data_IF_184275269930
#
_entry.id   IF_184275269930
#
_cell.length_a   1.000
_cell.length_b   1.000
_cell.length_c   1.000
_cell.angle_alpha   90.00
_cell.angle_beta   90.00
_cell.angle_gamma   90.00
#
_symmetry.space_group_name_H-M   'P 1'
#
loop_
_entity.id
_entity.type
_entity.pdbx_description
1 polymer ?
#
# COMPACT_ATOMS: atom_id res chain seq x y z
N UNK A 1 -2.31 -7.90 4.88
CA UNK A 1 -1.45 -7.40 4.42
C UNK A 1 -0.39 -7.46 3.14
N UNK A 2 0.45 -6.49 2.58
CA UNK A 2 0.97 -6.70 1.12
C UNK A 2 2.18 -6.06 1.57
N UNK A 3 3.56 -6.60 1.29
CA UNK A 3 4.64 -6.35 1.30
C UNK A 3 5.72 -6.83 0.35
N UNK A 4 6.34 -6.16 0.12
CA UNK A 4 7.54 -5.66 -0.65
C UNK A 4 8.84 -6.15 -0.68
N UNK A 5 9.97 -7.00 -0.87
CA UNK A 5 11.03 -7.05 -0.68
C UNK A 5 12.06 -6.11 -1.43
N UNK A 6 13.73 -5.21 -1.08
CA UNK A 6 14.21 -4.27 -2.06
C UNK A 6 15.63 -4.94 -1.51
N UNK A 7 16.12 -5.46 -2.71
CA UNK A 7 17.79 -5.91 -1.81
C UNK A 7 18.52 -4.97 -1.18
N UNK A 8 18.13 -3.66 -0.86
CA UNK A 8 18.76 -2.47 -0.12
C UNK A 8 18.24 -1.73 0.90
N UNK A 9 18.18 -1.50 2.41
CA UNK A 9 17.81 -0.31 1.92
C UNK A 9 18.97 0.90 2.70
N UNK A 10 18.00 2.17 2.60
CA UNK A 10 19.04 3.72 2.50
C UNK A 10 18.65 4.40 3.50
N UNK A 11 19.02 5.47 4.02
CA UNK A 11 19.45 5.99 5.22
C UNK A 11 20.75 7.64 4.12
N UNK A 12 20.02 8.81 4.64
CA UNK A 12 20.71 9.95 3.90
C UNK A 12 20.85 9.71 2.05
N UNK A 13 20.07 9.29 1.73
CA UNK A 13 19.87 8.76 0.28
C UNK A 13 21.27 7.94 0.08
N UNK A 14 21.68 7.51 1.12
CA UNK A 14 23.22 6.72 0.79
C UNK A 14 22.50 4.93 1.27
N UNK A 15 23.25 3.84 0.49
CA UNK A 15 23.35 2.21 0.95
C UNK A 15 23.67 1.86 2.63
N UNK A 16 22.54 2.25 3.30
CA UNK A 16 22.39 1.65 4.83
C UNK A 16 22.46 0.32 5.06
N UNK A 17 22.15 -0.62 4.44
CA UNK A 17 21.91 -2.29 4.96
C UNK A 17 22.03 -3.03 3.50
N UNK A 18 22.41 -4.23 3.73
CA UNK A 18 21.58 -5.22 2.75
C UNK A 18 20.18 -5.58 3.45
N UNK A 19 19.83 -6.20 2.27
CA UNK A 19 17.87 -6.14 2.55
C UNK A 19 17.15 -5.03 3.17
N UNK A 20 15.66 -4.49 2.53
CA UNK A 20 14.69 -3.77 2.92
C UNK A 20 13.54 -4.72 2.76
N UNK A 21 12.85 -4.03 3.77
CA UNK A 21 11.39 -4.59 3.49
C UNK A 21 10.20 -3.23 3.41
N UNK A 22 9.20 -3.42 2.70
CA UNK A 22 7.99 -2.55 3.50
C UNK A 22 7.39 -2.91 3.19
N UNK A 23 6.07 -2.32 4.02
CA UNK A 23 4.65 -2.99 3.99
C UNK A 23 3.24 -2.43 3.71
N UNK A 24 2.02 -2.54 3.56
CA UNK A 24 1.07 -1.87 3.41
C UNK A 24 0.19 -3.02 4.30
N UNK A 25 -0.93 -2.17 5.35
CA UNK A 25 -2.00 -3.42 5.69
C UNK A 25 -2.85 -2.33 4.97
N UNK A 26 -4.15 -2.80 4.37
CA UNK A 26 -5.69 -2.49 3.92
C UNK A 26 -6.13 -2.80 5.25
N UNK A 27 -7.27 -2.48 5.98
CA UNK A 27 -8.49 -2.23 6.46
C UNK A 27 -9.71 -1.93 5.98
N UNK A 28 -10.35 -3.21 5.94
CA UNK A 28 -11.89 -3.43 5.09
C UNK A 28 -12.55 -3.78 6.29
N UNK A 29 -13.94 -3.50 6.02
CA UNK A 29 -14.92 -3.85 6.74
C UNK A 29 -15.46 -4.74 6.86
N UNK A 30 -15.67 -5.53 5.87
CA UNK A 30 -16.36 -6.97 5.96
C UNK A 30 -15.81 -8.01 4.60
N UNK A 31 -14.72 -8.95 4.56
CA UNK A 31 -14.44 -9.57 3.62
C UNK A 31 -14.82 -10.26 2.92
N UNK A 32 -16.64 -10.77 3.73
CA UNK A 32 -17.78 -11.66 2.83
C UNK A 32 -18.01 -10.78 2.06
N UNK A 33 -18.55 -9.29 2.08
CA UNK A 33 -18.82 -8.54 0.59
C UNK A 33 -18.13 -9.23 -0.78
N UNK A 34 -19.17 -8.82 -1.52
CA UNK A 34 -18.96 -8.61 -3.07
C UNK A 34 -17.47 -7.93 -3.31
N UNK A 35 -17.65 -6.44 -2.74
CA UNK A 35 -17.54 -5.14 -3.03
C UNK A 35 -16.67 -5.00 -1.29
N UNK A 36 -15.94 -5.47 -0.73
CA UNK A 36 -15.47 -4.67 1.04
C UNK A 36 -15.01 -3.34 0.62
N UNK A 37 -15.05 -2.67 1.19
CA UNK A 37 -14.98 -1.08 1.26
C UNK A 37 -13.50 -1.55 2.63
N UNK A 38 -12.36 -0.26 1.78
CA UNK A 38 -11.52 0.04 2.45
C UNK A 38 -11.30 1.16 3.63
N UNK A 39 -11.63 1.16 4.81
CA UNK A 39 -11.51 1.47 6.13
C UNK A 39 -10.76 2.59 6.67
N UNK A 40 -9.53 1.98 6.38
CA UNK A 40 -8.13 2.53 6.65
C UNK A 40 -7.13 1.97 5.64
N UNK A 41 -5.91 2.85 5.57
CA UNK A 41 -4.61 2.35 4.88
C UNK A 41 -3.14 2.52 5.98
N UNK A 42 -2.66 1.64 6.10
CA UNK A 42 -1.66 1.79 6.88
C UNK A 42 -0.08 1.42 6.12
N UNK A 43 0.84 2.32 6.02
CA UNK A 43 2.24 1.99 5.13
C UNK A 43 3.08 2.15 6.08
N UNK A 44 4.25 1.31 6.18
CA UNK A 44 5.51 1.07 6.31
C UNK A 44 6.68 2.64 6.27
N UNK A 45 6.58 3.43 7.39
CA UNK A 45 7.77 4.35 7.75
C UNK A 45 9.31 3.95 8.23
N UNK A 46 9.07 2.86 9.06
CA UNK A 46 10.37 1.95 8.74
C UNK A 46 9.90 0.51 9.14
N UNK A 47 10.65 -0.22 9.69
CA UNK A 47 10.42 -1.50 9.81
C UNK A 47 9.13 -1.75 10.70
N UNK A 48 8.79 -0.86 11.76
CA UNK A 48 7.55 -1.60 12.65
C UNK A 48 6.62 -0.07 12.47
N UNK A 49 6.96 1.05 12.09
CA UNK A 49 6.25 1.84 12.11
C UNK A 49 5.55 2.41 10.80
N UNK A 50 4.29 2.66 11.25
CA UNK A 50 3.33 3.18 10.02
C UNK A 50 2.87 4.53 9.75
N UNK A 51 2.78 5.34 8.83
CA UNK A 51 2.00 5.85 8.40
C UNK A 51 0.39 5.34 8.58
N UNK A 52 -0.63 6.49 9.14
CA UNK A 52 -1.75 5.47 9.13
C UNK A 52 -2.86 6.71 8.51
N UNK A 53 -3.95 6.50 7.52
CA UNK A 53 -5.09 7.04 7.24
C UNK A 53 -6.42 6.46 7.04
N UNK A 54 -7.14 7.08 7.82
CA UNK A 54 -8.52 6.98 7.46
C UNK A 54 -9.36 7.72 6.03
N UNK A 55 -8.93 8.34 5.93
CA UNK A 55 -9.76 9.48 5.20
C UNK A 55 -9.42 9.10 3.90
N UNK A 56 -9.64 8.32 2.81
CA UNK A 56 -9.45 7.68 1.40
C UNK A 56 -10.21 9.13 0.47
N UNK A 57 -9.14 9.75 -0.07
CA UNK A 57 -9.59 10.46 -1.48
C UNK A 57 -9.80 9.53 -2.48
N UNK A 58 -10.61 9.83 -3.54
CA UNK A 58 -10.88 9.39 -4.82
C UNK A 58 -9.62 9.12 -5.79
N UNK A 59 -8.41 10.29 -5.82
CA UNK A 59 -7.64 10.45 -6.68
C UNK A 59 -6.19 9.40 -6.00
N UNK A 60 -6.41 8.81 -4.82
CA UNK A 60 -5.52 7.96 -4.90
C UNK A 60 -6.04 6.00 -5.10
N UNK A 61 -7.26 6.27 -5.76
CA UNK A 61 -7.68 4.97 -6.43
C UNK A 61 -7.05 4.37 -8.00
N UNK A 62 -6.63 3.36 -8.42
CA UNK A 62 -6.19 3.30 -9.73
C UNK A 62 -7.54 3.33 -10.51
N UNK A 63 -7.16 3.89 -11.82
CA UNK A 63 -8.44 4.21 -12.32
C UNK A 63 -9.53 5.64 -12.49
N UNK A 64 -8.64 6.31 -11.13
CA UNK A 64 -9.16 7.72 -11.14
C UNK A 64 -8.63 8.51 -12.17
N UNK A 65 -9.48 8.94 -13.02
CA UNK A 65 -8.64 10.18 -14.26
C UNK A 65 -10.08 11.36 -13.99
N UNK A 66 -9.17 12.64 -13.76
CA UNK A 66 -9.91 13.93 -14.07
C UNK A 66 -10.38 14.28 -15.94
N UNK A 67 -10.91 14.26 -15.71
CA UNK A 67 -11.63 14.72 -16.83
C UNK A 67 -12.00 16.17 -17.32
N UNK A 68 -11.88 16.53 -18.25
CA UNK A 68 -11.50 18.05 -18.72
C UNK A 68 -12.80 18.65 -18.81
N UNK A 69 -12.72 20.01 -18.26
CA UNK A 69 -13.95 20.62 -18.17
C UNK A 69 -14.91 21.03 -19.66
N UNK A 70 -13.98 20.14 -20.50
CA UNK A 70 -14.80 20.38 -22.13
C UNK A 70 -14.91 19.41 -22.52
N UNK A 71 -15.13 18.10 -22.08
CA UNK A 71 -15.16 16.96 -22.51
C UNK A 71 -16.98 16.40 -21.96
N UNK A 72 -17.98 16.59 -23.56
CA UNK A 72 -19.38 16.07 -23.34
C UNK A 72 -19.63 14.68 -23.48
N UNK A 73 -20.32 14.38 -22.81
CA UNK A 73 -21.04 13.03 -22.82
C UNK A 73 -20.55 11.96 -21.85
N UNK A 74 -20.62 12.10 -20.93
CA UNK A 74 -20.31 10.84 -19.90
C UNK A 74 -22.06 11.08 -19.12
N UNK A 75 -22.84 10.59 -18.65
CA UNK A 75 -23.58 10.40 -17.79
C UNK A 75 -23.53 10.65 -16.74
N UNK A 76 -24.09 11.59 -15.78
CA UNK A 76 -23.74 12.12 -14.24
C UNK A 76 -23.94 10.66 -13.53
N UNK A 77 -24.33 9.72 -13.96
CA UNK A 77 -24.45 8.23 -13.15
C UNK A 77 -23.13 7.92 -12.62
N UNK A 78 -22.27 8.01 -14.24
CA UNK A 78 -21.04 7.66 -13.85
C UNK A 78 -19.97 8.54 -13.40
N UNK A 79 -19.71 9.79 -12.77
CA UNK A 79 -19.11 10.73 -12.29
C UNK A 79 -19.17 10.18 -10.80
N UNK A 80 -17.59 9.91 -10.34
CA UNK A 80 -17.71 9.74 -8.74
C UNK A 80 -17.65 10.77 -7.94
N UNK A 81 -17.22 12.59 -8.74
CA UNK A 81 -17.07 13.48 -8.03
C UNK A 81 -17.21 14.69 -8.90
N UNK A 82 -17.57 15.75 -8.50
CA UNK A 82 -17.33 16.95 -8.76
C UNK A 82 -16.32 18.01 -8.02
N UNK A 83 -15.05 18.79 -8.39
CA UNK A 83 -15.26 19.95 -7.70
C UNK A 83 -16.24 21.39 -7.53
N UNK A 84 -16.10 21.97 -6.87
CA UNK A 84 -16.53 23.15 -6.87
C UNK A 84 -16.03 24.50 -8.14
N UNK A 85 -15.01 23.74 -8.51
CA UNK A 85 -14.11 24.25 -9.88
C UNK A 85 -14.66 23.76 -11.10
N UNK A 86 -15.64 22.69 -10.88
CA UNK A 86 -16.21 22.43 -12.41
C UNK A 86 -15.59 20.95 -13.40
N UNK A 87 -14.40 20.64 -12.35
CA UNK A 87 -13.85 19.64 -13.03
C UNK A 87 -14.46 17.82 -12.55
N UNK A 88 -14.81 16.84 -13.41
CA UNK A 88 -15.48 16.13 -13.19
C UNK A 88 -14.57 14.92 -13.30
N UNK A 89 -14.93 13.99 -12.03
CA UNK A 89 -13.80 12.74 -11.80
C UNK A 89 -14.58 11.44 -12.36
N UNK A 90 -13.75 10.06 -12.43
CA UNK A 90 -14.58 9.03 -12.79
C UNK A 90 -13.77 8.01 -12.22
N UNK A 91 -14.03 7.37 -11.41
CA UNK A 91 -13.77 6.26 -10.62
C UNK A 91 -14.01 5.24 -10.89
N UNK A 92 -13.00 4.48 -12.13
CA UNK A 92 -13.15 2.69 -12.15
C UNK A 92 -12.94 1.80 -11.63
N UNK A 93 -11.99 1.95 -10.36
CA UNK A 93 -12.35 1.05 -9.37
C UNK A 93 -11.73 2.18 -8.40
N UNK A 94 -12.57 1.03 -7.29
CA UNK A 94 -12.09 1.40 -5.14
C UNK A 94 -12.20 0.57 -4.84
N UNK A 95 -10.82 -0.48 -5.27
CA UNK A 95 -10.37 -1.26 -4.49
C UNK A 95 -9.08 -1.44 -4.49
N UNK A 96 -7.96 -0.88 -5.73
CA UNK A 96 -6.71 -0.69 -5.77
C UNK A 96 -6.25 0.40 -5.44
N UNK A 97 -5.15 0.45 -4.78
CA UNK A 97 -4.77 2.01 -4.30
C UNK A 97 -3.27 2.21 -4.99
N UNK A 98 -3.02 3.49 -5.31
CA UNK A 98 -1.76 4.02 -5.87
C UNK A 98 -1.24 4.23 -4.79
N UNK A 99 0.32 3.62 -4.87
CA UNK A 99 1.22 3.56 -3.59
C UNK A 99 2.75 3.89 -4.34
N UNK A 100 3.30 4.54 -3.70
CA UNK A 100 4.37 5.20 -3.61
C UNK A 100 5.67 4.90 -3.14
N UNK A 101 6.98 3.88 -3.30
CA UNK A 101 7.73 4.44 -2.57
C UNK A 101 8.77 5.34 -2.88
N UNK A 102 9.44 5.79 -1.59
CA UNK A 102 9.85 7.15 -1.63
C UNK A 102 11.33 7.38 -1.33
N UNK A 103 11.98 7.98 -1.66
CA UNK A 103 13.40 8.03 -0.87
C UNK A 103 13.31 9.27 -0.78
N UNK A 104 13.86 9.90 0.72
CA UNK A 104 14.30 10.88 0.91
C UNK A 104 15.85 11.05 2.39
N UNK A 105 15.96 12.00 3.05
CA UNK A 105 17.01 11.91 4.14
C UNK A 105 16.43 10.85 5.15
N UNK A 106 15.05 10.36 5.82
CA UNK A 106 15.73 9.26 6.14
C UNK A 106 15.45 7.84 5.54
N UNK A 107 14.90 6.45 6.22
CA UNK A 107 14.44 5.68 5.64
C UNK A 107 13.34 5.74 4.64
N UNK A 108 13.72 5.22 3.56
CA UNK A 108 12.66 4.45 2.30
C UNK A 108 11.08 4.66 2.98
N UNK A 109 10.30 4.64 2.41
CA UNK A 109 9.05 4.56 3.36
C UNK A 109 8.13 4.76 2.27
N UNK A 110 6.36 4.17 2.13
CA UNK A 110 5.63 3.42 1.68
C UNK A 110 4.64 5.20 1.78
N UNK A 111 3.93 5.59 0.60
CA UNK A 111 2.88 6.71 0.84
C UNK A 111 1.82 6.66 -0.46
N UNK A 112 0.73 7.05 -0.07
CA UNK A 112 -0.29 7.06 -1.07
C UNK A 112 0.13 8.29 -2.42
N UNK A 113 0.07 8.01 -3.60
CA UNK A 113 -0.34 8.22 -4.73
C UNK A 113 -1.60 9.36 -5.62
N UNK A 114 -1.01 9.62 -6.63
CA UNK A 114 -2.23 10.09 -7.60
C UNK A 114 -1.74 9.66 -8.62
N UNK A 115 -0.81 9.01 -9.07
CA UNK A 115 -0.28 8.54 -10.15
C UNK A 115 0.19 6.98 -10.12
N UNK A 116 -0.90 6.52 -11.32
CA UNK A 116 -0.41 5.07 -11.59
C UNK A 116 0.30 4.41 -11.20
N UNK A 117 1.09 3.09 -10.51
CA UNK A 117 1.54 2.41 -10.90
C UNK A 117 2.27 1.25 -11.23
N UNK A 118 2.23 0.13 -10.67
CA UNK A 118 2.39 -1.23 -11.88
C UNK A 118 1.99 -2.48 -10.90
N UNK A 119 1.31 -3.33 -10.86
CA UNK A 119 1.05 -4.29 -10.38
C UNK A 119 2.36 -5.33 -10.02
N UNK A 120 2.69 -6.36 -9.16
CA UNK A 120 3.37 -7.30 -9.26
C UNK A 120 2.41 -8.21 -9.00
N UNK A 121 3.54 -9.51 -9.44
CA UNK A 121 2.53 -11.12 -9.58
C UNK A 121 2.43 -11.20 -7.28
N UNK A 122 1.43 -11.87 -7.21
CA UNK A 122 0.97 -11.89 -5.61
C UNK A 122 1.07 -13.12 -5.45
N UNK A 123 2.02 -13.20 -4.34
CA UNK A 123 1.81 -15.25 -3.72
C UNK A 123 1.44 -14.57 -2.11
N UNK A 124 0.52 -15.07 -1.74
CA UNK A 124 0.10 -14.85 -0.29
C UNK A 124 0.63 -16.24 0.62
N UNK A 125 1.00 -15.91 2.04
CA UNK A 125 1.78 -16.75 2.67
C UNK A 125 1.64 -18.17 2.67
N UNK A 126 0.27 -18.76 2.86
CA UNK A 126 -0.74 -19.81 2.58
C UNK A 126 -0.41 -20.29 1.34
N UNK A 127 0.36 -19.85 0.44
CA UNK A 127 0.29 -20.29 -0.90
C UNK A 127 2.20 -20.72 -1.15
N UNK A 128 2.92 -20.21 -0.20
CA UNK A 128 4.07 -20.11 -0.14
C UNK A 128 4.59 -21.82 0.42
N UNK A 129 5.44 -22.54 -0.23
CA UNK A 129 5.76 -23.68 0.23
C UNK A 129 6.34 -23.64 1.44
N UNK A 130 6.94 -24.98 2.47
CA UNK A 130 7.26 -25.01 4.13
C UNK A 130 8.57 -24.37 3.64
N UNK A 131 9.13 -24.76 2.69
CA UNK A 131 10.59 -24.04 2.68
C UNK A 131 10.95 -22.59 2.40
N UNK A 132 10.03 -21.98 1.97
CA UNK A 132 9.57 -20.36 1.64
C UNK A 132 9.52 -19.87 2.90
N UNK A 133 8.51 -20.56 3.94
CA UNK A 133 8.07 -20.13 4.93
C UNK A 133 9.19 -20.10 5.84
N UNK A 134 9.82 -20.82 6.21
CA UNK A 134 10.71 -21.40 7.07
C UNK A 134 12.07 -20.20 6.60
N UNK A 135 12.30 -19.88 5.76
CA UNK A 135 13.20 -19.41 5.07
C UNK A 135 12.63 -17.56 5.50
N UNK A 136 11.60 -17.31 5.58
CA UNK A 136 11.26 -15.84 5.84
C UNK A 136 10.72 -15.89 7.34
N UNK A 137 10.98 -16.75 7.92
CA UNK A 137 11.08 -17.26 9.60
C UNK A 137 12.47 -17.14 9.98
N UNK A 138 13.45 -17.17 9.64
CA UNK A 138 14.54 -17.29 9.67
C UNK A 138 15.41 -15.76 9.65
N UNK A 139 15.43 -15.12 10.70
CA UNK A 139 15.82 -13.54 10.47
C UNK A 139 17.13 -13.49 10.31
N UNK A 140 18.27 -14.19 10.37
CA UNK A 140 19.23 -14.41 9.68
C UNK A 140 19.49 -14.25 8.40
N UNK A 141 18.88 -14.58 7.58
CA UNK A 141 18.80 -14.42 6.46
C UNK A 141 18.30 -13.05 5.59
N UNK A 142 17.98 -11.89 6.87
CA UNK A 142 18.06 -10.54 6.17
C UNK A 142 18.55 -9.80 7.05
N UNK A 143 19.66 -9.99 7.84
CA UNK A 143 20.34 -9.40 8.54
C UNK A 143 19.68 -8.58 9.43
N UNK A 144 20.06 -6.95 9.16
CA UNK A 144 18.83 -5.84 10.13
C UNK A 144 17.15 -5.37 9.55
N UNK A 145 17.25 -6.22 8.98
CA UNK A 145 15.77 -6.12 7.82
C UNK A 145 14.57 -7.24 8.59
N UNK A 146 13.68 -6.66 9.03
CA UNK A 146 12.35 -7.60 9.40
C UNK A 146 11.32 -8.03 8.62
N UNK A 147 11.02 -9.10 8.22
CA UNK A 147 9.89 -9.63 7.71
C UNK A 147 8.66 -9.45 8.37
N UNK A 148 7.71 -8.30 7.72
CA UNK A 148 7.13 -8.10 7.99
C UNK A 148 5.49 -8.91 8.24
N UNK A 149 5.31 -10.02 7.67
CA UNK A 149 3.82 -10.57 7.72
C UNK A 149 4.88 -12.19 8.36
N UNK A 150 5.72 -12.82 8.38
CA UNK A 150 6.35 -13.70 8.83
C UNK A 150 5.70 -13.58 10.70
N UNK A 151 6.01 -15.36 10.79
CA UNK A 151 5.21 -15.67 12.26
C UNK A 151 5.28 -14.86 13.68
N UNK A 152 6.70 -14.60 13.27
CA UNK A 152 7.07 -13.31 14.42
C UNK A 152 6.72 -12.48 14.68
N UNK A 153 6.73 -11.77 13.56
CA UNK A 153 6.24 -10.30 13.36
C UNK A 153 5.03 -9.63 13.10
N UNK A 154 4.32 -10.64 12.53
CA UNK A 154 2.70 -10.27 12.34
C UNK A 154 1.90 -9.86 13.14
N UNK A 155 1.57 -9.95 14.18
CA UNK A 155 0.99 -9.93 14.88
C UNK A 155 1.22 -8.22 15.10
N UNK A 156 2.50 -7.71 15.67
CA UNK A 156 2.96 -6.73 16.29
C UNK A 156 2.68 -5.70 15.02
N UNK A 157 2.95 -6.21 13.75
CA UNK A 157 3.19 -5.82 12.84
C UNK A 157 1.38 -4.75 12.49
N UNK A 158 0.56 -5.79 13.01
CA UNK A 158 -1.04 -5.52 12.41
C UNK A 158 -1.18 -4.74 13.68
N UNK A 159 -0.85 -4.84 15.19
CA UNK A 159 -0.65 -4.10 16.46
C UNK A 159 -0.54 -2.49 16.18
N UNK A 160 0.90 -2.24 15.37
CA UNK A 160 1.56 -0.86 15.17
C UNK A 160 0.62 -0.23 13.62
N UNK A 161 -0.01 -1.32 12.93
CA UNK A 161 -0.90 -0.28 11.82
C UNK A 161 -2.07 -0.11 12.12
N UNK A 162 -2.83 -0.93 13.42
CA UNK A 162 -4.09 -0.41 13.39
C UNK A 162 -3.90 0.89 13.48
N UNK A 163 -5.35 1.90 12.66
CA UNK A 163 -5.22 3.36 12.45
C UNK A 163 -6.87 3.69 13.35
N UNK A 164 -7.50 2.94 14.65
CA UNK A 164 -8.23 4.04 15.03
C UNK A 164 -8.31 3.35 16.49
#
# INVERSE_FOLDING_TARGET
MYAWYFPKGFWLLSPSRRHDWKSVVVWIDDPTLETPKIVGVSMSKSDSRYHKTTKMRPSYFAGYQRLDRKLIALPVRELSSVSNTGWRYVSRSNTSLRMRYYLDLGTPYLNLNSVDGEYQDLVMWEQLPDAARAALNDSSNFGKAEVPFNDEHYEEHLDNAWPL
#
